data_IF_684980738030
#
_entry.id   IF_684980738030
#
_cell.length_a   1.000
_cell.length_b   1.000
_cell.length_c   1.000
_cell.angle_alpha   90.00
_cell.angle_beta   90.00
_cell.angle_gamma   90.00
#
_symmetry.space_group_name_H-M   'P 1'
#
loop_
_entity.id
_entity.type
_entity.pdbx_description
1 polymer ?
#
# COMPACT_ATOMS: atom_id res chain seq x y z
N UNK A 1 16.74 7.64 -18.78
CA UNK A 1 15.39 6.31 -18.71
C UNK A 1 14.47 6.78 -19.24
N UNK A 2 13.26 5.64 -20.00
CA UNK A 2 12.02 6.03 -20.15
C UNK A 2 11.23 5.89 -18.30
N UNK A 3 10.04 6.99 -18.70
CA UNK A 3 9.19 6.83 -17.30
C UNK A 3 7.67 7.14 -17.83
N UNK A 4 6.68 6.67 -16.92
CA UNK A 4 6.00 7.90 -16.52
C UNK A 4 5.59 9.14 -16.60
N UNK A 5 4.95 10.07 -16.76
CA UNK A 5 5.33 11.19 -15.93
C UNK A 5 4.39 12.40 -16.19
N UNK A 6 3.72 12.93 -15.67
CA UNK A 6 3.09 14.26 -15.86
C UNK A 6 3.68 15.61 -15.39
N UNK A 7 3.45 16.61 -16.86
CA UNK A 7 3.88 18.05 -16.49
C UNK A 7 3.34 19.53 -15.96
N UNK A 8 2.08 18.51 -15.65
CA UNK A 8 1.13 19.52 -15.02
C UNK A 8 -0.01 18.20 -14.55
N UNK A 9 -0.93 19.36 -13.28
CA UNK A 9 -1.93 18.58 -12.68
C UNK A 9 -3.02 18.63 -13.16
N UNK A 10 -3.90 17.50 -13.35
CA UNK A 10 -5.24 17.34 -13.95
C UNK A 10 -5.52 15.61 -13.87
N UNK A 11 -6.39 15.40 -14.74
CA UNK A 11 -7.18 13.86 -14.86
C UNK A 11 -6.19 13.11 -15.36
N UNK A 12 -6.34 12.05 -15.36
CA UNK A 12 -5.74 10.75 -15.85
C UNK A 12 -4.88 10.88 -17.06
N UNK A 13 -5.48 11.58 -18.16
CA UNK A 13 -5.38 12.11 -19.57
C UNK A 13 -3.21 12.58 -19.46
N UNK A 14 -3.32 13.69 -18.24
CA UNK A 14 -1.67 14.06 -18.21
C UNK A 14 -1.12 12.96 -18.47
N UNK A 15 -0.99 12.16 -17.68
CA UNK A 15 0.24 10.94 -17.91
C UNK A 15 0.72 10.40 -19.18
N UNK A 16 2.20 10.61 -19.78
CA UNK A 16 2.78 10.17 -20.67
C UNK A 16 3.56 9.75 -20.42
N UNK A 17 4.42 8.87 -21.09
CA UNK A 17 5.47 8.10 -21.70
C UNK A 17 6.51 9.10 -22.20
N UNK A 18 7.36 9.24 -21.17
CA UNK A 18 8.73 10.62 -21.70
C UNK A 18 10.12 10.13 -21.36
N UNK A 19 10.89 11.12 -21.35
CA UNK A 19 12.55 10.25 -20.93
C UNK A 19 12.70 11.30 -19.49
N UNK A 20 13.51 10.66 -18.66
CA UNK A 20 14.21 11.62 -17.40
C UNK A 20 15.33 11.15 -17.38
N UNK A 21 16.09 12.10 -16.17
CA UNK A 21 17.43 11.23 -15.95
C UNK A 21 17.45 9.67 -15.26
N UNK A 22 18.34 9.26 -15.38
CA UNK A 22 18.58 7.92 -14.68
C UNK A 22 18.76 8.35 -13.41
N UNK A 23 18.11 7.65 -12.18
CA UNK A 23 18.32 7.77 -10.93
C UNK A 23 19.92 6.97 -10.37
N UNK A 24 20.27 7.37 -9.52
CA UNK A 24 21.65 6.86 -8.71
C UNK A 24 20.81 6.68 -7.27
N UNK A 25 21.42 5.69 -6.54
CA UNK A 25 20.88 5.10 -5.15
C UNK A 25 22.18 5.87 -4.34
N UNK A 26 21.49 6.41 -3.07
CA UNK A 26 22.11 7.04 -2.36
C UNK A 26 22.50 5.84 -0.96
N UNK A 27 23.61 6.71 0.00
CA UNK A 27 23.33 5.46 1.25
C UNK A 27 22.28 4.81 1.64
N UNK A 28 22.63 3.70 1.60
CA UNK A 28 21.62 2.81 2.25
C UNK A 28 20.72 2.50 1.50
N UNK A 29 20.63 2.66 0.24
CA UNK A 29 19.39 2.96 -0.84
C UNK A 29 19.79 1.41 -2.10
N UNK A 30 19.26 0.99 -2.83
CA UNK A 30 19.25 0.39 -3.95
C UNK A 30 18.53 1.20 -5.01
N UNK A 31 19.18 0.79 -6.45
CA UNK A 31 18.60 1.19 -7.82
C UNK A 31 17.99 -0.33 -8.17
N UNK A 32 16.77 -0.01 -8.65
CA UNK A 32 16.09 -1.65 -9.73
C UNK A 32 15.77 -0.97 -10.48
N UNK A 33 16.21 -2.06 -11.92
CA UNK A 33 15.37 -2.53 -12.98
C UNK A 33 14.28 -2.58 -12.64
N UNK A 34 13.24 -1.77 -13.09
CA UNK A 34 11.58 -2.21 -12.78
C UNK A 34 11.05 -2.85 -13.57
N UNK A 35 10.14 -4.23 -12.73
CA UNK A 35 9.79 -4.95 -13.86
C UNK A 35 7.96 -4.40 -13.70
N UNK A 36 7.69 -4.32 -12.06
CA UNK A 36 6.01 -3.74 -11.83
C UNK A 36 5.90 -2.37 -11.37
N UNK A 37 4.99 -1.67 -11.06
CA UNK A 37 4.96 -0.32 -10.35
C UNK A 37 3.64 -0.65 -9.85
N UNK A 38 3.42 -0.57 -8.16
CA UNK A 38 1.68 -0.49 -8.03
C UNK A 38 1.19 1.51 -8.09
N UNK A 39 0.09 1.17 -8.15
CA UNK A 39 -0.74 2.97 -8.56
C UNK A 39 -1.64 2.64 -7.28
N UNK A 40 -1.09 3.64 -6.36
CA UNK A 40 -1.51 3.46 -4.96
C UNK A 40 -2.18 5.24 -4.75
N UNK A 41 -3.26 5.53 -3.79
CA UNK A 41 -4.01 6.68 -3.42
C UNK A 41 -3.04 7.69 -3.85
N UNK A 42 -2.05 7.68 -2.98
CA UNK A 42 -0.60 8.98 -3.23
C UNK A 42 -0.47 9.17 -4.20
N UNK A 43 -0.38 8.50 -5.59
CA UNK A 43 -0.41 8.82 -6.64
C UNK A 43 -1.50 9.49 -7.25
N UNK A 44 -2.33 8.80 -7.35
CA UNK A 44 -3.84 9.88 -7.41
C UNK A 44 -3.84 11.03 -7.19
N UNK A 45 -3.53 11.40 -5.88
CA UNK A 45 -3.60 12.71 -5.41
C UNK A 45 -3.02 13.43 -5.86
N UNK A 46 -1.69 13.04 -5.61
CA UNK A 46 -0.67 14.01 -6.46
C UNK A 46 -0.50 14.27 -8.08
N UNK A 47 -1.39 13.57 -8.50
CA UNK A 47 -1.28 13.93 -10.00
C UNK A 47 -2.63 14.73 -10.20
N UNK A 48 -3.80 14.23 -9.43
CA UNK A 48 -4.72 15.75 -9.79
C UNK A 48 -4.54 16.62 -8.98
N UNK A 49 -3.53 16.78 -8.09
CA UNK A 49 -2.99 18.58 -7.25
C UNK A 49 -3.87 18.66 -6.29
N UNK A 50 -4.24 17.61 -5.72
CA UNK A 50 -5.20 17.35 -4.06
C UNK A 50 -4.51 16.86 -3.07
N UNK A 51 -3.00 16.73 -3.25
CA UNK A 51 -2.68 16.50 -2.02
C UNK A 51 -1.84 17.37 -1.26
N UNK A 52 -1.66 17.40 -0.08
CA UNK A 52 -0.78 18.15 0.79
C UNK A 52 0.17 18.94 0.37
N UNK A 53 0.89 17.70 -0.74
CA UNK A 53 2.63 18.01 -1.27
C UNK A 53 2.24 19.22 -2.58
N UNK A 54 1.50 19.14 -3.03
CA UNK A 54 1.08 19.60 -4.34
C UNK A 54 2.26 20.92 -4.46
N UNK A 55 2.26 22.24 -3.59
CA UNK A 55 3.21 23.13 -3.95
C UNK A 55 4.60 22.96 -4.19
N UNK A 56 4.76 21.75 -3.39
CA UNK A 56 6.03 21.34 -3.45
C UNK A 56 6.77 20.19 -4.44
N UNK A 57 5.90 19.79 -4.70
CA UNK A 57 6.11 18.53 -5.82
C UNK A 57 6.62 19.42 -6.99
N UNK A 58 7.95 19.07 -7.89
CA UNK A 58 8.98 19.87 -8.72
C UNK A 58 8.23 18.86 -9.91
N UNK A 59 7.79 19.12 -11.56
CA UNK A 59 6.64 19.07 -12.52
C UNK A 59 8.76 19.16 -13.40
N UNK A 60 7.88 17.75 -14.38
CA UNK A 60 7.21 17.83 -14.43
C UNK A 60 7.81 15.77 -13.45
N UNK A 61 6.69 15.18 -12.79
CA UNK A 61 6.74 14.34 -11.80
C UNK A 61 6.70 13.02 -12.47
N UNK A 62 7.37 12.13 -12.13
CA UNK A 62 6.93 10.36 -12.05
C UNK A 62 6.62 9.72 -10.40
N UNK A 63 4.75 9.15 -10.99
CA UNK A 63 3.97 8.93 -9.95
C UNK A 63 5.15 7.26 -9.95
N UNK A 64 4.51 7.01 -8.67
CA UNK A 64 4.58 5.79 -7.95
C UNK A 64 5.77 5.65 -7.21
N UNK A 65 5.28 4.67 -5.65
CA UNK A 65 5.56 4.63 -4.67
C UNK A 65 6.34 3.37 -4.27
N UNK A 66 5.81 2.17 -5.20
CA UNK A 66 5.64 0.91 -5.19
C UNK A 66 6.25 0.52 -6.51
N UNK A 67 7.20 -0.23 -5.88
CA UNK A 67 7.87 -0.98 -7.14
C UNK A 67 8.32 -2.41 -7.05
N UNK A 68 8.76 -3.66 -7.62
CA UNK A 68 9.02 -4.60 -8.06
C UNK A 68 10.20 -4.59 -9.05
N UNK A 69 11.38 -5.27 -9.26
CA UNK A 69 12.08 -5.37 -9.66
C UNK A 69 14.16 -6.28 -9.61
N UNK A 70 14.50 -5.59 -10.39
CA UNK A 70 15.59 -6.65 -10.32
C UNK A 70 17.06 -5.37 -10.14
N UNK A 71 17.75 -5.64 -9.38
CA UNK A 71 18.93 -4.55 -8.83
C UNK A 71 19.74 -4.53 -9.68
N UNK A 72 19.94 -3.14 -9.82
CA UNK A 72 21.23 -3.09 -11.49
C UNK A 72 22.35 -2.13 -10.73
N UNK A 73 21.85 -1.68 -9.36
CA UNK A 73 22.80 -0.55 -8.64
C UNK A 73 23.06 -0.99 -7.25
N UNK A 74 24.15 -0.82 -6.31
CA UNK A 74 23.86 -0.84 -4.81
C UNK A 74 24.35 0.11 -4.06
N UNK A 75 23.47 1.32 -3.68
CA UNK A 75 24.24 1.83 -2.80
C UNK A 75 25.27 1.95 -1.89
N UNK A 76 25.96 2.83 -0.92
CA UNK A 76 27.10 3.00 -0.37
C UNK A 76 26.69 1.89 0.82
N UNK A 77 27.18 1.24 1.92
CA UNK A 77 26.35 0.97 3.25
C UNK A 77 25.69 -0.42 2.94
N UNK A 78 25.36 -0.66 1.96
CA UNK A 78 23.69 -1.70 1.87
C UNK A 78 24.74 -2.99 2.12
N UNK A 79 24.22 -4.00 2.11
CA UNK A 79 24.84 -5.15 2.71
C UNK A 79 23.42 -6.40 2.42
N UNK A 80 23.73 -7.48 2.31
CA UNK A 80 22.90 -8.45 2.09
C UNK A 80 22.14 -9.11 0.73
N UNK A 81 22.42 -7.83 -0.18
CA UNK A 81 21.84 -7.68 -1.74
C UNK A 81 23.20 -7.63 -2.58
N UNK A 82 22.77 -7.75 -3.99
CA UNK A 82 23.15 -7.63 -4.94
C UNK A 82 23.00 -7.29 -6.62
N UNK A 83 23.65 -7.08 -7.41
CA UNK A 83 22.88 -6.86 -8.22
C UNK A 83 22.44 -8.37 -8.96
N UNK A 84 21.72 -8.20 -9.91
CA UNK A 84 21.50 -9.52 -10.05
C UNK A 84 20.00 -9.79 -9.06
N UNK A 85 20.05 -9.13 -8.11
CA UNK A 85 18.89 -9.81 -6.90
C UNK A 85 17.40 -9.34 -7.45
N UNK A 86 16.46 -10.22 -7.15
CA UNK A 86 14.87 -9.60 -7.18
C UNK A 86 14.19 -9.40 -6.02
N UNK A 87 13.60 -8.23 -5.77
CA UNK A 87 13.19 -7.48 -5.13
C UNK A 87 12.24 -6.93 -5.05
N UNK A 88 11.23 -6.17 -4.02
CA UNK A 88 10.27 -4.97 -4.01
C UNK A 88 10.19 -4.72 -2.66
N UNK A 89 9.93 -3.47 -2.72
CA UNK A 89 9.85 -2.28 -1.67
C UNK A 89 8.77 -0.81 -2.24
N UNK A 90 9.53 -0.28 -1.78
CA UNK A 90 9.26 1.77 -1.97
C UNK A 90 9.99 2.27 -2.24
N UNK A 91 10.10 3.35 -2.51
CA UNK A 91 10.68 4.51 -2.61
C UNK A 91 10.71 5.34 -1.40
N UNK A 92 11.54 6.08 -1.11
CA UNK A 92 10.94 6.98 -0.17
C UNK A 92 10.11 8.06 -0.42
N UNK A 93 9.50 8.22 0.25
CA UNK A 93 7.91 8.58 0.85
C UNK A 93 8.33 9.98 0.15
N UNK A 94 9.15 10.35 1.05
CA UNK A 94 9.37 11.91 0.75
C UNK A 94 10.36 12.43 -0.41
N UNK A 95 10.25 11.67 -1.38
CA UNK A 95 10.43 12.16 -3.08
C UNK A 95 9.36 12.08 -4.25
N UNK A 96 8.50 11.04 -2.77
CA UNK A 96 6.88 11.32 -3.67
C UNK A 96 6.46 10.68 -4.94
N UNK A 97 7.41 9.78 -5.00
CA UNK A 97 7.37 9.24 -6.78
C UNK A 97 8.80 8.53 -6.68
N UNK A 98 8.51 8.35 -8.17
CA UNK A 98 9.73 7.67 -8.92
C UNK A 98 9.68 6.53 -9.44
N UNK A 99 8.44 5.33 -9.07
CA UNK A 99 8.58 3.92 -9.25
C UNK A 99 8.38 3.22 -11.12
N UNK A 100 7.17 4.27 -11.29
CA UNK A 100 6.70 4.09 -12.76
C UNK A 100 7.80 4.42 -14.05
N UNK A 101 9.00 4.12 -13.53
CA UNK A 101 9.93 4.15 -14.50
C UNK A 101 10.94 3.21 -14.93
N UNK A 102 11.40 2.98 -16.06
CA UNK A 102 12.50 1.97 -16.35
C UNK A 102 13.49 1.40 -15.18
N UNK A 103 13.98 2.58 -14.22
CA UNK A 103 14.71 2.54 -12.75
C UNK A 103 14.09 3.27 -11.59
N UNK A 104 13.64 2.45 -10.63
CA UNK A 104 13.79 3.51 -9.29
C UNK A 104 14.54 2.83 -8.48
N UNK A 105 14.61 3.76 -7.69
CA UNK A 105 15.53 4.13 -6.37
C UNK A 105 14.56 3.60 -5.23
N UNK A 106 14.75 2.25 -4.49
CA UNK A 106 13.81 1.84 -3.46
C UNK A 106 14.67 2.13 -2.01
N UNK A 107 14.32 2.80 -0.56
CA UNK A 107 14.70 3.09 0.61
C UNK A 107 14.41 1.96 1.54
N UNK A 108 13.37 1.23 0.80
CA UNK A 108 13.52 -0.38 1.62
C UNK A 108 12.86 -0.89 0.85
N UNK A 109 13.19 -2.34 1.35
CA UNK A 109 12.65 -3.62 0.34
C UNK A 109 12.84 -4.93 0.98
N UNK A 110 12.52 -6.08 0.17
CA UNK A 110 13.10 -7.44 1.13
C UNK A 110 12.45 -7.95 -0.61
N UNK A 111 13.80 -9.29 -0.37
CA UNK A 111 13.81 -10.43 -1.48
C UNK A 111 12.60 -10.69 -2.10
N UNK A 112 12.18 -10.82 -3.07
CA UNK A 112 11.35 -10.98 -3.95
C UNK A 112 10.86 -12.73 -3.93
N UNK A 113 9.51 -13.25 -2.91
CA UNK A 113 9.90 -14.75 -3.61
C UNK A 113 9.35 -15.17 -4.70
N UNK A 114 9.90 -16.55 -4.95
CA UNK A 114 9.56 -16.94 -6.36
C UNK A 114 7.83 -17.03 -6.27
N UNK A 115 7.41 -17.29 -5.20
CA UNK A 115 5.70 -17.36 -4.90
C UNK A 115 4.70 -16.23 -5.27
N UNK A 116 5.33 -15.20 -5.01
CA UNK A 116 5.05 -13.51 -5.63
C UNK A 116 5.28 -13.66 -7.31
N UNK A 117 4.17 -13.25 -7.74
CA UNK A 117 4.26 -12.76 -9.20
C UNK A 117 5.06 -11.26 -8.96
N UNK A 118 5.47 -10.78 -10.48
CA UNK A 118 6.15 -9.32 -10.36
C UNK A 118 4.54 -7.93 -9.75
N UNK A 119 3.83 -8.29 -10.66
CA UNK A 119 2.50 -7.62 -10.38
C UNK A 119 2.05 -7.50 -8.72
N UNK A 120 2.23 -8.82 -7.80
CA UNK A 120 1.75 -8.60 -6.51
C UNK A 120 3.10 -7.97 -5.80
N UNK A 121 4.33 -8.52 -6.55
CA UNK A 121 5.39 -7.50 -5.89
C UNK A 121 5.79 -6.18 -5.73
N UNK A 122 5.61 -5.43 -6.80
CA UNK A 122 5.41 -4.33 -7.93
C UNK A 122 4.59 -3.49 -6.53
N UNK A 123 2.96 -4.31 -6.03
CA UNK A 123 1.97 -3.81 -5.17
C UNK A 123 2.12 -3.80 -3.79
N UNK A 124 3.44 -4.33 -3.29
CA UNK A 124 3.02 -5.07 -2.06
C UNK A 124 4.20 -4.03 -0.62
N UNK A 125 5.20 -3.11 -1.39
CA UNK A 125 6.03 -2.24 -0.85
C UNK A 125 5.14 -1.16 0.84
N UNK A 126 4.75 -0.11 0.17
CA UNK A 126 3.56 0.88 1.20
C UNK A 126 2.64 -0.14 1.91
N UNK A 127 1.81 -1.25 0.55
CA UNK A 127 0.58 -1.69 1.66
C UNK A 127 1.03 -2.30 2.82
N UNK A 128 2.54 -3.10 2.59
CA UNK A 128 2.74 -3.93 3.50
C UNK A 128 3.43 -2.61 5.21
N UNK A 129 4.00 -2.03 4.84
CA UNK A 129 4.79 -0.86 5.35
C UNK A 129 3.74 -0.81 6.43
N UNK A 130 2.51 0.31 5.75
CA UNK A 130 1.54 0.83 6.15
C UNK A 130 0.77 0.16 7.25
N UNK A 131 0.65 -1.26 7.00
CA UNK A 131 -0.66 -2.42 7.75
C UNK A 131 0.27 -2.69 8.62
N UNK A 132 1.47 -3.02 8.53
CA UNK A 132 2.30 -3.48 9.23
C UNK A 132 2.75 -2.23 11.04
N UNK A 133 2.88 -1.54 10.30
CA UNK A 133 3.14 -0.34 10.85
C UNK A 133 1.64 0.41 11.84
N UNK A 134 0.41 0.54 11.66
CA UNK A 134 -0.70 0.44 12.24
C UNK A 134 -0.76 -1.05 13.24
N UNK A 135 -0.82 -2.10 12.83
CA UNK A 135 -1.11 -3.26 13.37
C UNK A 135 0.28 -2.95 14.89
N UNK A 136 0.96 -2.82 14.70
CA UNK A 136 2.25 -2.60 15.94
C UNK A 136 1.55 -1.19 16.60
N UNK A 137 1.02 -0.01 16.09
CA UNK A 137 0.76 1.03 17.10
C UNK A 137 -0.63 0.54 17.58
N UNK A 138 -0.85 -0.47 17.24
CA UNK A 138 -2.59 -0.84 17.92
C UNK A 138 -1.72 -1.94 18.37
N UNK A 139 -0.84 -2.56 18.71
CA UNK A 139 -0.47 -3.37 19.66
C UNK A 139 -0.64 -5.08 19.49
N UNK A 140 -1.29 -5.10 18.21
CA UNK A 140 -2.23 -6.40 17.83
C UNK A 140 -1.44 -7.67 18.03
N UNK A 141 -1.92 -8.78 18.90
CA UNK A 141 -0.99 -9.74 19.37
C UNK A 141 -2.73 -11.09 19.18
N UNK A 142 -2.02 -12.30 19.47
CA UNK A 142 -2.60 -13.73 19.96
C UNK A 142 -3.49 -13.06 20.65
N UNK A 143 -4.69 -13.80 19.93
CA UNK A 143 -6.09 -13.90 20.69
C UNK A 143 -6.68 -12.76 20.83
N UNK A 144 -6.30 -11.11 20.10
CA UNK A 144 -7.28 -10.11 20.13
C UNK A 144 -8.18 -10.31 18.79
N UNK A 145 -9.16 -9.68 18.78
CA UNK A 145 -10.03 -9.37 17.81
C UNK A 145 -10.35 -7.96 17.39
N UNK A 146 -9.72 -7.93 15.83
CA UNK A 146 -9.65 -6.82 15.54
C UNK A 146 -10.44 -6.76 14.05
N UNK A 147 -11.06 -5.55 14.50
CA UNK A 147 -11.93 -4.85 13.21
C UNK A 147 -11.11 -3.65 12.30
N UNK A 148 -11.05 -4.18 11.11
CA UNK A 148 -10.94 -3.73 9.88
C UNK A 148 -11.68 -2.71 9.45
N UNK A 149 -11.83 -1.45 8.95
CA UNK A 149 -12.69 -1.12 8.32
C UNK A 149 -11.97 -0.57 6.83
N UNK A 150 -12.62 -1.07 5.80
CA UNK A 150 -11.97 -1.00 4.50
C UNK A 150 -10.60 -2.16 4.10
N UNK A 151 -11.31 -2.76 4.73
CA UNK A 151 -10.95 -4.33 4.32
C UNK A 151 -10.31 -4.70 3.19
N UNK A 152 -11.37 -4.99 2.14
CA UNK A 152 -11.28 -5.43 0.83
C UNK A 152 -10.15 -4.57 -0.01
N UNK A 153 -9.78 -3.15 0.63
CA UNK A 153 -8.75 -2.63 -0.06
C UNK A 153 -7.48 -3.12 -0.20
N UNK A 154 -6.03 -2.02 -0.91
CA UNK A 154 -4.85 -1.99 -0.79
C UNK A 154 -4.19 -2.60 0.28
N UNK A 155 -4.77 -1.44 1.32
CA UNK A 155 -3.61 -2.02 2.54
C UNK A 155 -4.35 -2.93 3.14
N UNK A 156 -5.80 -2.64 3.55
CA UNK A 156 -6.92 -3.37 4.40
C UNK A 156 -7.10 -4.76 4.36
N UNK A 157 -6.48 -5.21 2.92
CA UNK A 157 -6.54 -6.74 2.72
C UNK A 157 -5.13 -7.35 2.90
N UNK A 158 -4.18 -6.60 3.25
CA UNK A 158 -2.81 -6.88 3.83
C UNK A 158 -3.08 -6.97 4.94
N UNK A 159 -3.46 -5.91 5.76
CA UNK A 159 -3.73 -5.93 7.27
C UNK A 159 -4.73 -7.04 7.86
N UNK A 160 -5.67 -7.44 7.19
CA UNK A 160 -5.93 -8.42 7.22
C UNK A 160 -5.55 -10.00 7.98
N UNK A 161 -4.51 -10.12 6.87
CA UNK A 161 -3.78 -11.01 6.39
C UNK A 161 -2.29 -11.06 7.51
N UNK A 162 -1.67 -10.20 7.63
CA UNK A 162 -0.63 -9.77 8.73
C UNK A 162 -1.38 -10.09 10.02
N UNK A 163 -2.20 -9.51 9.95
CA UNK A 163 -3.09 -9.55 11.62
C UNK A 163 -3.59 -11.05 11.94
N UNK A 164 -4.01 -11.68 10.97
CA UNK A 164 -4.05 -13.15 10.88
C UNK A 164 -3.14 -14.14 11.31
N UNK A 165 -1.83 -13.93 10.78
CA UNK A 165 -0.33 -14.14 11.27
C UNK A 165 0.03 -13.95 12.63
N UNK A 166 -0.47 -12.74 13.35
CA UNK A 166 -0.45 -12.85 14.31
C UNK A 166 -1.29 -13.41 15.48
N UNK A 167 -2.02 -13.98 15.12
CA UNK A 167 -2.93 -14.98 15.69
C UNK A 167 -3.95 -14.43 16.22
N UNK A 168 -4.56 -12.94 15.84
CA UNK A 168 -5.53 -12.12 15.83
C UNK A 168 -6.54 -12.69 15.30
N UNK A 169 -8.14 -12.79 15.98
CA UNK A 169 -9.42 -12.84 14.78
C UNK A 169 -9.64 -11.52 14.50
N UNK A 170 -9.90 -11.53 12.81
CA UNK A 170 -10.63 -10.49 12.10
C UNK A 170 -11.37 -10.34 11.59
N UNK A 171 -11.89 -9.11 11.77
CA UNK A 171 -13.51 -8.73 11.46
C UNK A 171 -13.42 -7.64 10.13
N UNK A 172 -13.77 -7.89 8.90
CA UNK A 172 -13.39 -7.00 7.90
C UNK A 172 -14.43 -6.55 6.99
N UNK A 173 -14.58 -5.20 7.19
CA UNK A 173 -15.76 -4.42 6.35
C UNK A 173 -15.63 -4.47 5.05
N UNK A 174 -16.35 -4.72 4.50
CA UNK A 174 -16.78 -4.76 2.74
C UNK A 174 -17.84 -4.89 1.61
N UNK A 175 -18.60 -4.75 0.77
CA UNK A 175 -19.63 -4.75 0.21
C UNK A 175 -19.95 -6.19 0.40
N UNK A 176 -21.34 -6.95 -0.18
CA UNK A 176 -21.26 -8.22 0.08
C UNK A 176 -20.54 -8.93 -1.50
N UNK A 177 -20.60 -8.49 -2.41
CA UNK A 177 -19.72 -8.79 -3.41
C UNK A 177 -18.67 -8.93 -2.76
N UNK A 178 -17.89 -8.90 -1.51
CA UNK A 178 -16.11 -8.63 -1.15
C UNK A 178 -16.37 -9.96 -0.64
N UNK A 179 -17.49 -10.40 0.24
CA UNK A 179 -17.37 -10.91 1.55
C UNK A 179 -16.88 -12.29 1.65
N UNK A 180 -16.95 -13.30 0.18
CA UNK A 180 -16.00 -13.96 -0.39
C UNK A 180 -14.74 -13.86 -0.34
N UNK A 181 -14.31 -12.71 -0.63
CA UNK A 181 -12.92 -12.50 -0.94
C UNK A 181 -12.42 -12.45 0.38
N UNK A 182 -12.97 -11.40 1.57
CA UNK A 182 -12.65 -11.41 2.98
C UNK A 182 -12.57 -12.39 3.71
N UNK A 183 -13.20 -13.45 3.43
CA UNK A 183 -13.40 -14.86 3.96
C UNK A 183 -11.90 -15.63 3.59
N UNK A 184 -11.55 -15.62 2.34
CA UNK A 184 -10.62 -16.32 1.74
C UNK A 184 -9.04 -15.58 1.90
N UNK A 185 -9.47 -14.45 2.98
CA UNK A 185 -8.18 -13.77 3.40
C UNK A 185 -7.58 -14.32 4.79
N UNK A 186 -8.82 -14.45 5.27
CA UNK A 186 -9.02 -15.17 7.04
C UNK A 186 -9.77 -14.32 7.81
N UNK A 187 -10.44 -12.98 7.07
CA UNK A 187 -11.39 -12.53 7.65
C UNK A 187 -13.00 -12.76 7.68
N UNK A 188 -13.38 -12.31 9.24
CA UNK A 188 -15.13 -12.49 9.78
C UNK A 188 -15.71 -11.63 8.78
N UNK A 189 -16.37 -11.18 7.46
CA UNK A 189 -16.88 -10.38 6.59
C UNK A 189 -17.87 -10.02 6.98
N UNK A 190 -18.10 -8.13 7.48
CA UNK A 190 -18.99 -7.24 7.67
C UNK A 190 -19.63 -6.78 6.50
N UNK A 191 -20.70 -5.97 6.58
CA UNK A 191 -21.21 -4.99 5.61
C UNK A 191 -20.95 -3.68 6.27
N UNK A 192 -20.27 -2.89 5.91
CA UNK A 192 -19.96 -1.71 6.22
C UNK A 192 -21.41 -0.31 6.42
N UNK A 193 -21.49 0.48 6.50
CA UNK A 193 -22.15 1.64 7.17
C UNK A 193 -23.59 1.38 7.66
N UNK A 194 -24.53 2.17 7.76
CA UNK A 194 -25.65 2.41 9.38
C UNK A 194 -25.87 1.25 9.72
N UNK A 195 -26.07 0.57 10.89
CA UNK A 195 -26.00 -0.57 11.83
C UNK A 195 -24.99 -1.42 11.45
N UNK A 196 -23.37 -1.19 11.19
CA UNK A 196 -22.33 -1.71 11.33
C UNK A 196 -21.83 -2.15 13.16
N UNK A 197 -22.03 -1.36 14.19
CA UNK A 197 -22.23 -1.88 15.47
C UNK A 197 -23.08 -2.72 15.90
N UNK A 198 -23.99 -3.25 15.27
CA UNK A 198 -25.73 -4.17 15.59
C UNK A 198 -24.69 -6.04 15.43
N UNK A 199 -24.39 -5.30 14.02
CA UNK A 199 -23.91 -6.63 12.69
C UNK A 199 -22.22 -6.45 13.56
N UNK A 200 -21.50 -6.20 14.35
CA UNK A 200 -20.46 -6.23 14.87
C UNK A 200 -20.58 -7.32 16.21
N UNK A 201 -21.96 -6.51 16.72
CA UNK A 201 -21.99 -7.04 18.27
C UNK A 201 -22.41 -8.19 18.56
N UNK A 202 -23.13 -8.86 16.99
CA UNK A 202 -23.31 -10.45 16.62
C UNK A 202 -22.56 -11.12 16.54
N UNK A 203 -20.82 -10.89 16.36
CA UNK A 203 -19.95 -11.62 15.96
C UNK A 203 -19.56 -12.00 17.64
N UNK A 204 -19.57 -10.78 18.36
CA UNK A 204 -18.88 -10.72 19.63
C UNK A 204 -18.06 -9.81 20.14
N UNK A 205 -16.93 -9.57 21.38
CA UNK A 205 -16.28 -8.47 21.22
C UNK A 205 -15.30 -8.16 20.66
N UNK A 206 -14.60 -6.79 20.08
CA UNK A 206 -14.17 -6.19 19.17
C UNK A 206 -13.19 -5.61 20.60
N UNK A 207 -11.44 -5.53 20.32
CA UNK A 207 -10.84 -5.23 21.02
C UNK A 207 -9.89 -4.03 20.58
N UNK A 208 -9.78 -4.36 18.89
CA UNK A 208 -8.92 -2.60 18.62
C UNK A 208 -9.66 -2.99 17.18
N UNK A 209 -9.65 -1.71 16.46
CA UNK A 209 -10.18 -1.17 15.23
C UNK A 209 -9.20 -0.58 14.54
N UNK A 210 -9.04 -0.63 13.04
CA UNK A 210 -8.12 0.04 12.02
C UNK A 210 -9.34 0.52 11.28
N UNK A 211 -8.93 1.83 10.70
CA UNK A 211 -10.05 2.93 9.59
C UNK A 211 -8.73 2.62 8.55
N UNK A 212 -8.87 1.71 7.61
CA UNK A 212 -7.94 2.49 6.50
C UNK A 212 -8.93 3.14 5.35
N UNK A 213 -10.64 2.99 5.32
CA UNK A 213 -11.40 3.98 4.24
C UNK A 213 -11.39 4.96 4.44
N UNK A 214 -11.14 5.74 5.75
CA UNK A 214 -11.72 6.88 5.75
C UNK A 214 -12.79 7.53 5.44
N UNK A 215 -13.90 6.85 6.09
CA UNK A 215 -15.10 6.42 5.01
C UNK A 215 -16.25 7.62 6.10
N UNK A 216 -15.64 8.34 7.64
CA UNK A 216 -16.23 9.29 8.33
C UNK A 216 -16.99 7.67 9.27
N UNK A 217 -16.64 6.88 9.50
CA UNK A 217 -16.86 5.82 10.44
C UNK A 217 -16.22 6.01 11.85
N UNK A 218 -15.49 7.19 12.25
CA UNK A 218 -14.17 7.02 13.18
C UNK A 218 -15.39 6.71 14.75
N UNK A 219 -16.38 7.67 14.52
CA UNK A 219 -17.03 7.57 15.92
C UNK A 219 -17.90 6.40 16.13
N UNK A 220 -18.43 5.24 15.05
CA UNK A 220 -18.70 3.90 15.14
C UNK A 220 -18.05 3.05 15.63
N UNK A 221 -16.87 3.03 15.25
CA UNK A 221 -15.37 2.36 15.33
C UNK A 221 -15.03 2.18 16.73
N UNK A 222 -15.19 4.15 17.38
CA UNK A 222 -14.82 4.20 19.02
C UNK A 222 -15.52 3.38 19.78
N UNK A 223 -17.14 3.62 18.93
CA UNK A 223 -18.39 2.65 19.76
C UNK A 223 -18.50 1.46 20.10
N UNK A 224 -17.19 0.56 18.85
CA UNK A 224 -17.15 -1.05 18.43
C UNK A 224 -16.52 -1.11 19.65
N UNK A 225 -15.25 -0.30 19.81
CA UNK A 225 -13.49 -0.84 20.03
C UNK A 225 -14.10 -0.09 21.99
N UNK A 226 -15.02 0.67 21.95
CA UNK A 226 -14.95 1.06 23.56
C UNK A 226 -14.63 2.34 23.97
N UNK A 227 -13.08 2.53 23.20
CA UNK A 227 -12.21 3.36 23.73
C UNK A 227 -11.38 3.89 22.70
N UNK A 228 -11.43 5.02 22.06
CA UNK A 228 -10.56 5.75 21.01
C UNK A 228 -9.33 5.43 21.25
N UNK A 229 -8.49 5.06 22.29
CA UNK A 229 -7.18 4.87 22.41
C UNK A 229 -6.96 3.16 21.45
N UNK A 230 -8.29 2.77 21.34
CA UNK A 230 -7.97 1.46 20.55
C UNK A 230 -8.22 1.36 19.42
N UNK A 231 -8.35 2.85 18.55
CA UNK A 231 -8.49 3.15 17.14
C UNK A 231 -7.61 3.77 16.77
N UNK A 232 -6.98 3.14 15.31
CA UNK A 232 -5.62 3.58 14.69
C UNK A 232 -6.49 3.77 13.37
N UNK A 233 -6.72 5.42 12.60
CA UNK A 233 -7.40 5.72 11.35
C UNK A 233 -6.09 5.62 10.35
N UNK A 234 -5.34 5.18 9.15
CA UNK A 234 -4.83 5.37 8.18
C UNK A 234 -5.01 6.69 7.02
N UNK A 235 -6.32 7.57 7.32
CA UNK A 235 -6.91 7.73 6.26
C UNK A 235 -7.88 9.36 6.86
N UNK A 236 -8.28 9.08 7.91
CA UNK A 236 -8.93 10.70 8.24
C UNK A 236 -8.44 11.20 9.15
N UNK A 237 -8.06 12.31 8.16
CA UNK A 237 -6.90 13.47 9.34
C UNK A 237 -7.97 14.32 10.63
N UNK A 238 -8.66 14.39 10.77
CA UNK A 238 -9.90 14.20 11.72
C UNK A 238 -9.56 13.93 13.10
N UNK A 239 -9.08 12.24 12.92
CA UNK A 239 -9.05 11.45 14.00
C UNK A 239 -8.69 11.90 15.05
N UNK A 240 -7.35 12.49 15.06
CA UNK A 240 -6.83 13.41 16.88
C UNK A 240 -7.55 14.10 17.50
N UNK A 241 -8.54 14.90 16.36
CA UNK A 241 -9.72 15.72 17.47
C UNK A 241 -10.86 14.81 17.88
N UNK A 242 -11.10 13.65 18.23
CA UNK A 242 -11.76 12.38 18.26
C UNK A 242 -11.03 11.48 19.76
N UNK A 243 -9.51 11.42 19.59
CA UNK A 243 -8.66 11.04 20.57
C UNK A 243 -8.70 9.99 20.00
N UNK A 244 -8.79 9.86 18.19
CA UNK A 244 -8.03 8.29 17.51
C UNK A 244 -6.42 8.78 17.05
N UNK A 245 -5.78 7.81 17.59
CA UNK A 245 -4.48 7.81 16.49
C UNK A 245 -4.27 7.53 15.29
N UNK A 246 -4.12 9.16 14.30
CA UNK A 246 -3.62 8.90 12.93
C UNK A 246 -2.21 8.20 12.72
N UNK A 247 -1.76 7.36 12.13
CA UNK A 247 -0.84 6.59 11.91
C UNK A 247 -0.50 7.40 10.78
N UNK A 248 0.50 7.96 10.14
CA UNK A 248 1.29 8.64 9.00
C UNK A 248 2.54 8.51 8.82
N UNK A 249 3.24 7.34 9.66
CA UNK A 249 4.68 6.87 9.26
C UNK A 249 5.51 7.95 9.65
N UNK A 250 6.38 7.88 8.76
CA UNK A 250 7.34 9.02 8.88
C UNK A 250 7.44 10.50 9.04
N UNK A 251 5.94 10.49 7.85
CA UNK A 251 5.36 12.17 8.05
C UNK A 251 4.73 12.20 9.52
N UNK A 252 4.70 11.59 10.29
CA UNK A 252 4.23 12.10 11.62
C UNK A 252 5.23 11.96 12.69
N UNK A 253 6.63 11.43 12.08
CA UNK A 253 7.51 10.64 13.12
C UNK A 253 7.17 9.94 13.84
N UNK A 254 6.22 8.81 13.36
CA UNK A 254 6.11 7.47 13.88
C UNK A 254 7.26 6.54 13.37
N UNK A 255 7.38 5.56 14.46
CA UNK A 255 7.71 4.25 13.59
C UNK A 255 7.55 3.62 12.25
N UNK A 256 8.21 3.17 11.31
CA UNK A 256 7.94 2.68 10.07
C UNK A 256 7.37 1.53 10.31
N UNK A 257 6.72 0.49 9.30
CA UNK A 257 6.09 -0.69 9.13
C UNK A 257 7.89 -1.91 8.35
N UNK A 258 8.28 -1.22 8.01
CA UNK A 258 9.15 -1.89 6.91
C UNK A 258 9.79 -3.27 7.10
N UNK A 259 10.08 -3.89 8.91
CA UNK A 259 9.93 -4.95 8.94
C UNK A 259 9.48 -6.11 8.45
N UNK A 260 7.91 -5.28 8.68
CA UNK A 260 6.70 -5.91 7.72
C UNK A 260 7.02 -7.04 6.25
N UNK A 261 7.96 -6.62 5.38
CA UNK A 261 8.27 -7.30 3.93
C UNK A 261 8.73 -8.76 4.29
N UNK A 262 10.08 -8.30 5.12
CA UNK A 262 10.42 -9.93 5.36
C UNK A 262 9.70 -10.88 5.73
N UNK A 263 8.99 -10.38 6.75
CA UNK A 263 7.92 -11.33 7.36
C UNK A 263 6.48 -11.89 6.29
N UNK A 264 6.20 -10.23 5.15
CA UNK A 264 4.98 -10.96 4.27
C UNK A 264 6.21 -12.13 2.94
N UNK A 265 6.99 -11.56 2.73
CA UNK A 265 7.78 -12.43 2.11
C UNK A 265 7.88 -14.26 2.28
N UNK A 266 7.93 -13.90 3.46
CA UNK A 266 8.21 -15.26 4.16
C UNK A 266 6.75 -15.81 4.46
N UNK A 267 5.97 -15.16 4.71
CA UNK A 267 3.90 -15.78 4.38
C UNK A 267 3.86 -16.04 3.60
N UNK A 268 4.57 -15.41 2.07
CA UNK A 268 4.33 -15.61 0.97
C UNK A 268 4.72 -16.81 0.69
N UNK A 269 6.03 -17.34 0.96
CA UNK A 269 6.75 -18.50 0.29
C UNK A 269 5.70 -20.25 1.27
N UNK A 270 5.00 -19.84 2.34
CA UNK A 270 4.01 -20.62 2.99
C UNK A 270 3.09 -20.89 2.30
N UNK A 271 2.52 -20.05 1.42
CA UNK A 271 1.89 -19.68 0.60
C UNK A 271 0.36 -18.97 1.99
N UNK A 272 0.83 -18.34 2.78
CA UNK A 272 -0.27 -17.71 3.81
C UNK A 272 -0.47 -16.35 3.30
N UNK A 273 0.50 -15.66 3.16
CA UNK A 273 0.37 -14.56 2.33
C UNK A 273 0.10 -13.75 0.64
N UNK A 274 -0.64 -13.16 0.25
CA UNK A 274 -1.10 -12.70 -1.32
C UNK A 274 -1.43 -11.41 -1.09
N UNK A 275 -0.27 -10.42 -2.04
CA UNK A 275 -0.95 -8.98 -2.45
C UNK A 275 -2.29 -8.78 -3.78
N UNK A 276 -3.58 -9.01 -3.35
CA UNK A 276 -4.27 -9.51 -4.31
C UNK A 276 -4.16 -7.87 -5.59
N UNK A 277 -4.07 -8.35 -6.50
CA UNK A 277 -3.84 -7.70 -8.09
C UNK A 277 -5.61 -7.54 -8.53
N UNK A 278 -5.83 -6.55 -9.22
CA UNK A 278 -7.09 -6.03 -9.22
C UNK A 278 -7.01 -6.08 -11.16
N UNK A 279 -5.92 -5.26 -11.08
CA UNK A 279 -5.78 -5.23 -12.69
C UNK A 279 -3.77 -4.89 -13.06
N UNK A 280 -3.61 -5.25 -14.17
CA UNK A 280 -2.42 -4.83 -14.96
C UNK A 280 -2.48 -4.45 -16.03
N UNK A 281 -1.63 -3.24 -15.69
CA UNK A 281 -1.73 -2.84 -17.74
C UNK A 281 -0.20 -2.20 -17.79
N UNK A 282 0.23 -2.16 -19.24
CA UNK A 282 0.75 -1.73 -19.95
C UNK A 282 0.89 -0.09 -19.27
N UNK A 283 2.74 0.25 -19.22
CA UNK A 283 3.29 1.35 -18.81
C UNK A 283 2.23 2.77 -19.71
N UNK A 284 2.80 2.14 -21.02
CA UNK A 284 1.67 3.29 -21.99
C UNK A 284 0.40 3.64 -21.71
N UNK A 285 -0.42 2.35 -20.73
CA UNK A 285 -1.91 2.43 -20.75
C UNK A 285 -1.66 3.73 -19.08
N UNK A 286 -1.03 4.07 -18.59
CA UNK A 286 -1.26 4.40 -17.39
C UNK A 286 -2.10 5.51 -16.95
N UNK A 287 -2.85 6.35 -17.77
CA UNK A 287 -3.78 6.79 -18.28
C UNK A 287 -4.91 6.12 -17.48
N UNK A 288 -5.07 4.94 -18.25
CA UNK A 288 -6.00 4.56 -18.20
C UNK A 288 -6.37 3.36 -16.56
N UNK A 289 -4.65 3.06 -16.20
CA UNK A 289 -4.84 2.47 -15.15
C UNK A 289 -4.97 3.34 -13.69
N UNK A 290 -4.71 4.72 -13.99
CA UNK A 290 -4.89 5.47 -12.84
C UNK A 290 -6.54 5.79 -12.87
N UNK A 291 -7.07 5.69 -14.24
CA UNK A 291 -8.42 5.70 -13.91
C UNK A 291 -9.16 4.38 -13.35
N UNK A 292 -8.91 3.27 -13.52
CA UNK A 292 -8.91 2.21 -12.60
C UNK A 292 -8.77 2.62 -11.47
N UNK A 293 -7.68 2.84 -11.25
CA UNK A 293 -7.36 2.61 -9.23
C UNK A 293 -8.35 3.57 -8.98
N UNK A 294 -9.03 4.81 -9.44
CA UNK A 294 -10.01 5.76 -8.99
C UNK A 294 -11.05 5.19 -9.01
N UNK A 295 -11.78 4.49 -10.00
CA UNK A 295 -13.05 3.93 -10.27
C UNK A 295 -13.66 2.63 -9.82
N UNK A 296 -14.50 2.17 -9.25
CA UNK A 296 -15.04 0.60 -9.35
C UNK A 296 -15.06 0.26 -7.58
N UNK A 297 -14.76 -0.56 -7.57
CA UNK A 297 -14.70 -1.70 -6.45
C UNK A 297 -13.40 -1.81 -5.80
N UNK A 298 -12.85 -0.87 -4.93
CA UNK A 298 -11.42 -0.88 -4.27
C UNK A 298 -11.44 -2.16 -3.72
N UNK A 299 -11.30 -3.66 -4.80
CA UNK A 299 -10.89 -4.63 -4.15
C UNK A 299 -9.53 -4.67 -4.74
N UNK A 300 -8.27 -4.98 -3.88
CA UNK A 300 -7.01 -5.25 -4.40
C UNK A 300 -6.33 -3.95 -5.20
N UNK A 301 -4.97 -4.46 -5.53
CA UNK A 301 -4.24 -3.08 -6.64
C UNK A 301 -4.32 -2.73 -7.76
N UNK A 302 -4.16 -2.30 -8.19
CA UNK A 302 -3.73 -1.42 -9.76
C UNK A 302 -2.05 -1.41 -10.25
N UNK A 303 -1.64 -2.27 -11.07
CA UNK A 303 -0.60 -2.64 -11.48
C UNK A 303 0.04 -1.82 -13.01
N UNK A 304 1.31 -1.39 -12.73
CA UNK A 304 1.64 -1.23 -14.11
C UNK A 304 3.19 -1.96 -14.01
N UNK A 305 2.91 -2.59 -15.26
CA UNK A 305 3.78 -3.54 -16.28
C UNK A 305 5.13 -2.68 -16.86
N UNK A 306 5.77 -2.66 -16.37
CA UNK A 306 7.15 -1.87 -16.58
C UNK A 306 7.73 -2.06 -17.79
N UNK A 307 7.85 -3.62 -18.21
CA UNK A 307 8.89 -4.34 -18.84
C UNK A 307 8.73 -3.32 -20.12
N UNK A 308 8.03 -3.28 -20.69
CA UNK A 308 7.89 -2.83 -22.25
C UNK A 308 8.55 -1.65 -22.14
N UNK A 309 9.09 -0.33 -21.25
CA UNK A 309 9.88 0.65 -21.18
C UNK A 309 11.59 0.38 -21.32
N UNK A 310 11.83 -1.03 -21.17
CA UNK A 310 12.79 -1.87 -21.17
C UNK A 310 13.16 -2.04 -22.97
N UNK A 311 12.38 -2.11 -23.73
CA UNK A 311 12.45 -2.49 -24.72
C UNK A 311 12.59 -1.13 -25.97
N UNK A 312 12.46 0.24 -25.35
CA UNK A 312 12.28 1.36 -25.61
C UNK A 312 13.77 2.08 -26.19
N UNK A 313 14.69 1.46 -25.59
CA UNK A 313 16.24 1.32 -25.13
C UNK A 313 17.35 1.49 -26.70
#
# INVERSE_FOLDING_TARGET
MFAVQFDRFGPPEVLAVGTAADPHPGPGEVRIAVAAAGVSPVDLALRAGTSPSRDTLVLPHIPGVDAAGVIDEVGHGVAGVAAGDQVFGSVDIARLGGASAQFAVLAFWATKPDSMSWAEAGAAGTSIETATRALDALGVAEGATLLVDGAAGGVGSVAVQLAAARGARVIGTGRPASHAFLAGLGAVPVSYGPGLADRVRDLGPVDLALDVAGAGSLDELVAIAGDAAQVVTLADFAGPARGVRLSLGQYGGQPDGRHGLALAAELSRQGRFQVPVRAVFPAARAAAAHAAAAAGPRQGKVVLDVTELHARA
#
